data_IF_941566994977
#
_entry.id   IF_941566994977
#
_cell.length_a   1.000
_cell.length_b   1.000
_cell.length_c   1.000
_cell.angle_alpha   90.00
_cell.angle_beta   90.00
_cell.angle_gamma   90.00
#
_symmetry.space_group_name_H-M   'P 1'
#
loop_
_entity.id
_entity.type
_entity.pdbx_description
1 polymer ?
#
# COMPACT_ATOMS: atom_id res chain seq x y z
N UNK A 1 21.38 -20.35 -22.99
CA UNK A 1 21.37 -19.31 -21.32
C UNK A 1 20.41 -18.95 -21.15
N UNK A 2 20.20 -19.22 -19.73
CA UNK A 2 19.04 -19.46 -19.35
C UNK A 2 18.13 -18.00 -18.93
N UNK A 3 17.26 -17.57 -19.09
CA UNK A 3 16.51 -17.19 -18.93
C UNK A 3 16.17 -16.59 -17.49
N UNK A 4 16.16 -15.10 -16.82
CA UNK A 4 16.35 -14.89 -15.36
C UNK A 4 15.16 -15.68 -14.92
N UNK A 5 14.51 -16.31 -14.36
CA UNK A 5 13.57 -16.97 -13.69
C UNK A 5 12.79 -15.37 -12.67
N UNK A 6 11.78 -14.69 -13.14
CA UNK A 6 10.89 -13.95 -12.30
C UNK A 6 10.95 -14.27 -10.62
N UNK A 7 12.04 -13.53 -10.06
CA UNK A 7 11.47 -13.68 -8.93
C UNK A 7 10.07 -13.01 -8.57
N UNK A 8 9.43 -13.77 -8.05
CA UNK A 8 8.46 -13.35 -6.95
C UNK A 8 8.57 -13.36 -5.40
N UNK A 9 8.00 -12.19 -4.99
CA UNK A 9 8.29 -12.03 -3.12
C UNK A 9 7.16 -12.09 -2.50
N UNK A 10 7.09 -12.48 -1.45
CA UNK A 10 6.15 -12.53 -0.81
C UNK A 10 5.87 -11.23 -0.49
N UNK A 11 4.27 -10.97 0.32
CA UNK A 11 4.71 -9.63 1.44
C UNK A 11 4.94 -9.67 2.68
N UNK A 12 5.14 -11.25 3.14
CA UNK A 12 5.90 -11.72 4.17
C UNK A 12 6.74 -11.30 4.69
N UNK A 13 7.81 -11.86 3.12
CA UNK A 13 9.40 -11.82 3.07
C UNK A 13 9.51 -9.86 2.81
N UNK A 14 8.37 -9.63 3.05
CA UNK A 14 8.82 -7.16 2.64
C UNK A 14 8.83 -6.97 4.12
N UNK A 15 7.89 -7.80 5.13
CA UNK A 15 8.06 -6.78 6.04
C UNK A 15 9.12 -7.18 7.79
N UNK A 16 9.73 -7.90 7.46
CA UNK A 16 10.87 -8.39 7.78
C UNK A 16 12.34 -7.47 8.31
N UNK A 17 11.93 -6.54 8.28
CA UNK A 17 13.37 -5.18 8.13
C UNK A 17 14.53 -5.83 8.51
N UNK A 18 15.88 -5.93 7.57
CA UNK A 18 16.84 -5.61 7.57
C UNK A 18 17.82 -5.71 5.73
N UNK A 19 16.78 -6.18 5.31
CA UNK A 19 17.33 -6.50 3.92
C UNK A 19 16.31 -5.99 2.85
N UNK A 20 14.76 -5.69 3.23
CA UNK A 20 13.92 -5.30 1.86
C UNK A 20 14.42 -4.43 0.98
N UNK A 21 15.61 -3.48 1.17
CA UNK A 21 16.38 -2.93 -0.15
C UNK A 21 17.15 -3.75 -0.62
N UNK A 22 17.71 -4.55 -0.43
CA UNK A 22 18.36 -5.93 -0.75
C UNK A 22 17.74 -6.74 -1.52
N UNK A 23 16.43 -7.21 -0.84
CA UNK A 23 15.76 -8.28 -1.47
C UNK A 23 15.19 -7.30 -2.86
N UNK A 24 14.76 -6.15 -3.21
CA UNK A 24 14.21 -4.78 -4.29
C UNK A 24 15.42 -4.43 -4.95
N UNK A 25 16.68 -4.64 -4.97
CA UNK A 25 18.16 -3.93 -5.45
C UNK A 25 18.20 -4.39 -7.19
N UNK A 26 17.10 -5.15 -7.24
CA UNK A 26 17.39 -6.22 -8.97
C UNK A 26 16.12 -5.25 -9.35
N UNK A 27 15.35 -4.82 -8.64
CA UNK A 27 13.97 -4.57 -9.50
C UNK A 27 14.53 -2.94 -9.67
N UNK A 28 13.70 -2.92 -11.29
CA UNK A 28 13.67 -1.37 -11.22
C UNK A 28 13.02 -0.58 -10.46
N UNK A 29 14.00 1.16 -10.41
CA UNK A 29 13.49 1.81 -9.35
C UNK A 29 11.97 2.20 -9.00
N UNK A 30 10.74 2.19 -10.75
CA UNK A 30 9.67 2.29 -10.58
C UNK A 30 9.00 1.28 -10.05
N UNK A 31 9.28 0.18 -10.14
CA UNK A 31 8.59 -0.98 -9.34
C UNK A 31 9.09 -1.28 -8.14
N UNK A 32 10.58 -0.89 -7.62
CA UNK A 32 10.71 -0.76 -6.13
C UNK A 32 9.77 -0.07 -5.26
N UNK A 33 10.04 1.61 -5.89
CA UNK A 33 8.64 2.58 -5.72
C UNK A 33 7.29 1.84 -5.12
N UNK A 34 6.88 1.38 -6.57
CA UNK A 34 5.46 0.79 -6.03
C UNK A 34 5.31 -0.59 -4.92
N UNK A 35 6.44 -1.35 -5.20
CA UNK A 35 6.15 -2.38 -3.61
C UNK A 35 6.48 -1.66 -2.72
N UNK A 36 7.24 -1.04 -2.44
CA UNK A 36 7.72 -0.19 -1.08
C UNK A 36 6.49 0.45 -0.99
N UNK A 37 5.75 1.04 -1.85
CA UNK A 37 4.46 1.91 -1.40
C UNK A 37 3.40 1.13 -0.81
N UNK A 38 3.08 0.47 -1.77
CA UNK A 38 2.29 -1.48 -0.95
C UNK A 38 2.45 -2.04 0.07
N UNK A 39 3.82 -1.79 0.73
CA UNK A 39 4.20 -2.06 1.85
C UNK A 39 3.67 -1.43 3.29
N UNK A 40 4.09 0.05 2.68
CA UNK A 40 4.07 0.86 3.54
C UNK A 40 2.48 1.23 3.88
N UNK A 41 1.51 0.83 2.68
CA UNK A 41 -0.14 1.25 2.74
C UNK A 41 -0.59 0.01 2.71
N UNK A 42 0.12 -0.87 2.91
CA UNK A 42 -0.50 -2.34 3.78
C UNK A 42 -1.69 -2.20 4.54
N UNK A 43 -1.66 -1.91 5.94
CA UNK A 43 -2.42 -1.46 6.56
C UNK A 43 -4.36 -0.77 5.73
N UNK A 44 -3.95 0.35 5.02
CA UNK A 44 -5.21 1.05 4.10
C UNK A 44 -5.79 -0.07 3.07
N UNK A 45 -4.96 -0.65 3.05
CA UNK A 45 -5.26 -2.30 2.25
C UNK A 45 -6.49 -2.95 2.44
N UNK A 46 -6.04 -3.12 3.53
CA UNK A 46 -6.49 -4.66 4.19
C UNK A 46 -7.53 -4.15 5.08
N UNK A 47 -8.24 -2.38 5.38
CA UNK A 47 -9.28 -1.50 6.04
C UNK A 47 -10.03 -1.78 4.62
N UNK A 48 -9.84 -1.69 3.49
CA UNK A 48 -10.44 -1.43 2.27
C UNK A 48 -11.19 -3.29 1.85
N UNK A 49 -10.01 -4.06 2.20
CA UNK A 49 -10.85 -5.62 2.01
C UNK A 49 -11.54 -5.99 3.22
N UNK A 50 -11.53 -5.49 4.35
CA UNK A 50 -11.91 -6.07 5.73
C UNK A 50 -13.62 -5.33 5.33
N UNK A 51 -13.95 -4.82 4.40
CA UNK A 51 -15.19 -4.43 4.57
C UNK A 51 -15.72 -3.39 5.99
N UNK A 52 -15.19 -3.31 6.99
CA UNK A 52 -15.32 -2.32 8.09
C UNK A 52 -15.42 -0.94 7.03
N UNK A 53 -16.71 -0.38 7.79
CA UNK A 53 -17.26 1.32 7.27
C UNK A 53 -16.10 2.05 8.27
N UNK A 54 -15.31 3.45 7.45
CA UNK A 54 -14.47 3.84 8.18
C UNK A 54 -15.50 4.89 9.03
N UNK A 55 -15.16 5.09 10.49
CA UNK A 55 -15.36 6.56 11.22
C UNK A 55 -14.98 7.68 10.72
N UNK A 56 -15.62 9.10 11.08
CA UNK A 56 -14.78 10.26 10.72
C UNK A 56 -13.50 10.56 11.11
N UNK A 57 -13.76 9.91 12.23
CA UNK A 57 -12.38 10.13 12.66
C UNK A 57 -11.17 9.68 11.96
N UNK A 58 -11.29 7.94 11.67
CA UNK A 58 -10.65 7.50 10.68
C UNK A 58 -9.90 8.17 9.70
N UNK A 59 -11.44 8.41 8.97
CA UNK A 59 -10.44 9.59 7.57
C UNK A 59 -10.21 10.40 7.78
N UNK A 60 -10.65 11.33 8.84
CA UNK A 60 -9.72 12.28 8.82
C UNK A 60 -7.92 12.27 8.74
N UNK A 61 -7.73 10.96 9.87
CA UNK A 61 -6.55 10.91 9.79
C UNK A 61 -5.96 10.56 9.07
N UNK A 62 -6.56 9.11 7.91
CA UNK A 62 -5.91 8.89 7.01
C UNK A 62 -5.57 9.93 5.71
N UNK A 63 -7.02 10.54 5.78
CA UNK A 63 -6.35 12.03 4.95
C UNK A 63 -5.26 13.51 5.09
N UNK A 64 -4.89 13.42 6.64
CA UNK A 64 -3.99 14.23 7.24
C UNK A 64 -2.80 13.28 7.08
N UNK A 65 -2.61 12.25 6.84
CA UNK A 65 -1.45 11.62 6.69
C UNK A 65 -1.15 11.67 5.49
N UNK A 66 -2.05 11.64 4.63
CA UNK A 66 -1.51 11.44 2.94
C UNK A 66 -1.43 12.52 2.46
N UNK A 67 -2.10 13.78 3.06
CA UNK A 67 -1.34 15.40 2.93
C UNK A 67 -0.11 15.79 3.22
N UNK A 68 0.52 15.19 4.33
CA UNK A 68 1.65 14.99 4.86
C UNK A 68 2.83 14.68 4.12
N UNK A 69 2.54 13.04 3.48
CA UNK A 69 3.58 12.57 3.18
C UNK A 69 3.46 13.56 1.40
N UNK A 70 2.29 14.18 0.80
CA UNK A 70 2.07 14.17 -0.02
C UNK A 70 1.69 12.80 -1.27
N UNK A 71 1.19 12.00 -0.68
CA UNK A 71 0.78 10.35 -1.06
C UNK A 71 -0.50 10.89 -2.08
N UNK A 72 -0.36 11.25 -2.75
CA UNK A 72 -1.89 10.97 -3.90
C UNK A 72 -2.20 10.26 -4.14
N UNK A 73 -1.74 8.65 -3.91
CA UNK A 73 -2.42 7.59 -4.69
C UNK A 73 -2.92 6.98 -3.17
N UNK A 74 -2.66 7.38 -1.65
CA UNK A 74 -3.38 6.61 -1.11
C UNK A 74 -4.87 8.17 -0.46
N UNK A 75 -4.40 9.31 -1.31
CA UNK A 75 -5.78 10.21 -1.37
C UNK A 75 -6.69 9.38 -2.06
N UNK A 76 -6.51 8.72 -3.43
CA UNK A 76 -7.57 8.27 -4.33
C UNK A 76 -7.92 7.23 -3.92
N UNK A 77 -7.17 6.13 -2.88
CA UNK A 77 -7.85 4.91 -2.06
C UNK A 77 -8.94 5.49 -1.06
N UNK A 78 -8.38 6.65 -0.27
CA UNK A 78 -9.48 6.84 0.43
C UNK A 78 -10.46 7.38 -0.19
N UNK A 79 -10.71 8.17 -1.26
CA UNK A 79 -12.14 8.08 -2.04
C UNK A 79 -12.93 7.43 -2.40
N UNK A 80 -11.92 6.23 -2.70
CA UNK A 80 -12.44 5.04 -3.37
C UNK A 80 -13.25 4.30 -2.07
N UNK A 81 -12.16 4.11 -0.78
CA UNK A 81 -13.20 3.54 0.34
C UNK A 81 -14.21 4.44 0.91
N UNK A 82 -14.58 5.36 1.08
CA UNK A 82 -15.71 6.57 0.93
C UNK A 82 -17.04 5.95 0.15
N UNK A 83 -16.19 5.69 -1.05
CA UNK A 83 -17.62 5.30 -2.16
C UNK A 83 -18.13 3.72 -1.46
N UNK A 84 -17.09 2.89 -1.19
CA UNK A 84 -17.06 1.91 -0.95
C UNK A 84 -18.32 1.37 0.34
N UNK A 85 -17.82 2.67 1.91
CA UNK A 85 -18.84 2.31 2.96
C UNK A 85 -19.66 3.14 2.72
N UNK A 86 -20.57 4.16 1.90
CA UNK A 86 -21.80 4.54 1.40
C UNK A 86 -22.54 3.61 0.98
N UNK A 87 -21.58 2.77 -0.08
CA UNK A 87 -22.62 1.63 -0.76
C UNK A 87 -23.02 0.50 0.07
N UNK A 88 -22.17 0.40 1.53
CA UNK A 88 -22.67 -0.61 2.59
C UNK A 88 -23.62 -0.33 3.99
N UNK A 89 -23.87 1.02 3.65
CA UNK A 89 -24.78 1.97 4.61
C UNK A 89 -26.09 2.25 4.16
#
# INVERSE_FOLDING_TARGET
MDKPEKKIFSIEELRCGLDMFNCLKDLPKAQRNVVLWILYRHDFLDLINSGKVMTAEEEQTWSQKAELDRDYMLMALILYKKTKDVERT
#
